data_IF_268824020399
#
_entry.id   IF_268824020399
#
_cell.length_a   1.000
_cell.length_b   1.000
_cell.length_c   1.000
_cell.angle_alpha   90.00
_cell.angle_beta   90.00
_cell.angle_gamma   90.00
#
_symmetry.space_group_name_H-M   'P 1'
#
loop_
_entity.id
_entity.type
_entity.pdbx_description
1 polymer ?
#
# COMPACT_ATOMS: atom_id res chain seq x y z
N UNK A 1 -17.67 11.84 -11.04
CA UNK A 1 -18.02 10.05 -10.05
C UNK A 1 -16.60 9.94 -10.35
N UNK A 2 -15.77 9.60 -9.29
CA UNK A 2 -14.38 9.02 -9.75
C UNK A 2 -14.42 7.34 -9.85
N UNK A 3 -14.23 6.68 -10.86
CA UNK A 3 -14.11 5.11 -11.45
C UNK A 3 -13.04 5.02 -11.31
N UNK A 4 -12.90 3.64 -9.93
CA UNK A 4 -11.59 3.25 -9.85
C UNK A 4 -11.49 2.01 -10.69
N UNK A 5 -10.18 2.30 -11.30
CA UNK A 5 -9.84 0.76 -11.77
C UNK A 5 -8.54 -0.24 -11.11
N UNK A 6 -8.99 -1.34 -11.24
CA UNK A 6 -7.78 -2.42 -10.84
C UNK A 6 -6.42 -2.05 -11.72
N UNK A 7 -5.26 -2.44 -10.87
CA UNK A 7 -4.00 -2.40 -11.80
C UNK A 7 -3.79 -3.36 -13.12
N UNK A 8 -4.35 -4.62 -12.83
CA UNK A 8 -4.50 -5.49 -13.98
C UNK A 8 -4.97 -4.61 -14.81
N UNK A 9 -6.01 -4.28 -14.87
CA UNK A 9 -7.13 -3.15 -16.28
C UNK A 9 -5.84 -2.44 -16.72
N UNK A 10 -5.44 -1.56 -15.85
CA UNK A 10 -4.47 -0.53 -16.28
C UNK A 10 -3.02 -0.80 -16.80
N UNK A 11 -2.78 -2.19 -16.81
CA UNK A 11 -1.48 -2.49 -17.41
C UNK A 11 -1.82 -3.47 -18.87
N UNK A 12 -2.94 -4.05 -19.17
CA UNK A 12 -3.13 -4.43 -20.20
C UNK A 12 -3.97 -3.30 -21.29
N UNK A 13 -4.42 -1.89 -20.69
CA UNK A 13 -4.34 -0.86 -21.66
C UNK A 13 -3.65 0.08 -21.82
N UNK A 14 -2.49 -0.02 -20.96
CA UNK A 14 -1.14 0.24 -21.63
C UNK A 14 -0.21 -0.57 -22.51
N UNK A 15 -0.40 -1.71 -22.65
CA UNK A 15 0.18 -2.60 -22.81
C UNK A 15 -0.08 -2.67 -24.74
N UNK A 16 -1.32 -2.95 -24.74
CA UNK A 16 -2.54 -2.78 -26.40
C UNK A 16 -2.13 -1.23 -26.55
N UNK A 17 -2.04 -0.07 -25.87
CA UNK A 17 -1.54 1.28 -26.19
C UNK A 17 -0.23 1.59 -26.77
N UNK A 18 0.73 0.64 -26.47
CA UNK A 18 1.85 0.68 -26.61
C UNK A 18 2.40 -0.32 -27.98
N UNK A 19 1.72 -1.59 -28.21
CA UNK A 19 1.39 -2.22 -29.30
C UNK A 19 0.70 -0.84 -30.57
N UNK A 20 0.30 0.05 -30.04
CA UNK A 20 -0.26 1.05 -31.29
C UNK A 20 -1.74 0.98 -31.27
N UNK A 21 -2.49 0.59 -30.61
CA UNK A 21 -3.71 0.82 -30.15
C UNK A 21 -4.48 1.97 -30.32
N UNK A 22 -5.25 2.89 -30.94
CA UNK A 22 -6.10 4.02 -31.00
C UNK A 22 -6.96 4.40 -29.04
N UNK A 23 -6.50 5.36 -28.97
CA UNK A 23 -6.74 5.92 -27.51
C UNK A 23 -8.44 5.73 -27.48
N UNK A 24 -9.11 6.16 -28.30
CA UNK A 24 -10.56 6.25 -28.61
C UNK A 24 -11.20 5.10 -28.76
N UNK A 25 -10.50 3.82 -29.31
CA UNK A 25 -10.81 2.49 -29.24
C UNK A 25 -10.69 1.68 -27.55
N UNK A 26 -9.53 1.77 -27.28
CA UNK A 26 -9.15 1.91 -25.74
C UNK A 26 -10.51 1.96 -25.08
N UNK A 27 -10.91 3.91 -24.76
CA UNK A 27 -11.56 3.93 -23.78
C UNK A 27 -13.16 3.50 -24.13
N UNK A 28 -13.45 2.95 -25.26
CA UNK A 28 -14.61 2.33 -25.69
C UNK A 28 -14.49 1.14 -25.27
N UNK A 29 -13.62 0.36 -25.33
CA UNK A 29 -13.63 -1.15 -25.23
C UNK A 29 -13.55 -1.28 -23.68
N UNK A 30 -13.06 -0.60 -23.23
CA UNK A 30 -12.66 -0.67 -21.49
C UNK A 30 -13.70 -0.01 -20.52
N UNK A 31 -14.41 0.75 -21.54
CA UNK A 31 -15.67 1.89 -20.65
C UNK A 31 -14.72 2.86 -19.76
N UNK A 32 -13.79 3.44 -20.12
CA UNK A 32 -12.99 4.71 -19.75
C UNK A 32 -13.33 5.70 -19.71
N UNK A 33 -13.22 6.66 -18.27
CA UNK A 33 -14.10 7.98 -18.42
C UNK A 33 -13.75 9.08 -19.00
N UNK A 34 -11.96 8.70 -19.55
CA UNK A 34 -11.60 9.80 -20.26
C UNK A 34 -10.13 9.26 -20.73
N UNK A 35 -9.53 9.31 -22.42
CA UNK A 35 -8.64 9.44 -22.68
C UNK A 35 -7.29 9.88 -22.11
N UNK A 36 -7.20 11.01 -20.92
CA UNK A 36 -6.36 11.56 -20.67
C UNK A 36 -5.92 10.29 -19.67
N UNK A 37 -6.78 9.41 -18.79
CA UNK A 37 -5.98 8.38 -18.20
C UNK A 37 -4.90 7.66 -18.53
N UNK A 38 -5.32 7.54 -19.87
CA UNK A 38 -4.32 5.97 -20.88
C UNK A 38 -2.88 7.08 -20.84
N UNK A 39 -2.83 8.34 -20.86
CA UNK A 39 -1.45 8.99 -20.70
C UNK A 39 -0.93 8.61 -19.40
N UNK A 40 -1.31 9.32 -18.65
CA UNK A 40 -1.35 8.83 -17.63
C UNK A 40 -0.55 7.94 -16.99
N UNK A 41 -1.39 6.77 -17.53
CA UNK A 41 -0.86 5.57 -17.04
C UNK A 41 0.40 4.66 -17.90
N UNK A 42 0.60 4.76 -18.97
CA UNK A 42 1.46 5.16 -19.45
C UNK A 42 2.64 5.79 -19.16
N UNK A 43 2.47 7.03 -18.57
CA UNK A 43 3.42 7.57 -18.16
C UNK A 43 4.13 7.23 -17.13
N UNK A 44 2.77 6.73 -15.83
CA UNK A 44 2.87 6.18 -14.68
C UNK A 44 4.12 4.72 -15.21
N UNK A 45 3.32 4.02 -16.29
CA UNK A 45 4.68 2.23 -16.24
C UNK A 45 5.19 2.34 -17.03
N UNK A 46 5.95 3.44 -17.87
CA UNK A 46 6.71 3.80 -18.56
C UNK A 46 8.47 4.23 -17.26
N UNK A 47 7.65 5.04 -16.41
CA UNK A 47 8.73 5.37 -14.78
C UNK A 47 8.61 4.57 -14.60
N UNK A 48 7.78 3.75 -13.95
CA UNK A 48 8.08 2.64 -12.61
C UNK A 48 8.12 0.98 -13.12
N UNK A 49 7.48 0.74 -14.79
CA UNK A 49 7.58 -0.87 -15.23
C UNK A 49 6.35 -1.45 -13.99
N UNK A 50 5.55 -0.78 -13.64
CA UNK A 50 4.73 -1.39 -12.55
C UNK A 50 3.66 -0.29 -12.25
N UNK A 51 2.20 -0.54 -12.07
CA UNK A 51 1.42 0.10 -11.22
C UNK A 51 1.77 0.08 -9.87
N UNK A 52 2.27 0.85 -8.86
CA UNK A 52 2.63 1.27 -7.61
C UNK A 52 1.36 0.48 -6.49
N UNK A 53 0.93 -0.44 -5.89
CA UNK A 53 0.58 -0.67 -4.72
C UNK A 53 0.35 1.09 -3.74
N UNK A 54 -0.46 1.74 -3.51
CA UNK A 54 -0.70 2.66 -2.81
C UNK A 54 -0.10 2.59 -1.68
N UNK A 55 -0.32 1.36 -0.83
CA UNK A 55 0.35 0.70 0.44
C UNK A 55 1.17 1.13 0.97
N UNK A 56 1.58 1.71 1.95
CA UNK A 56 2.84 1.96 2.83
C UNK A 56 3.77 3.07 1.94
N UNK A 57 2.90 3.96 0.65
CA UNK A 57 3.12 5.51 0.22
C UNK A 57 2.83 6.46 0.53
N UNK A 58 1.94 6.25 1.68
CA UNK A 58 1.45 7.33 2.62
C UNK A 58 2.72 8.44 2.85
N UNK A 59 2.66 9.81 2.47
CA UNK A 59 2.93 10.76 3.13
C UNK A 59 2.39 11.12 4.21
N UNK A 60 3.19 10.65 5.18
CA UNK A 60 2.73 10.96 6.68
C UNK A 60 1.73 10.02 7.11
N UNK A 61 2.21 8.88 8.43
CA UNK A 61 0.85 8.53 9.15
C UNK A 61 1.58 6.84 9.74
N UNK A 62 2.97 6.74 9.22
CA UNK A 62 3.69 5.43 10.10
C UNK A 62 3.55 5.19 11.37
N UNK A 63 3.65 4.35 12.17
CA UNK A 63 3.93 4.51 13.64
C UNK A 63 5.32 5.14 13.94
N UNK A 64 5.47 6.21 14.93
CA UNK A 64 6.18 7.20 15.27
C UNK A 64 7.30 5.92 15.31
N UNK A 65 8.92 6.00 14.59
CA UNK A 65 9.40 4.94 14.84
C UNK A 65 10.78 4.93 16.10
N UNK A 66 10.40 6.43 16.74
CA UNK A 66 11.40 6.42 18.08
C UNK A 66 10.41 6.93 19.39
N UNK A 67 10.49 6.81 20.24
CA UNK A 67 9.58 7.49 21.17
C UNK A 67 10.90 7.95 22.04
N UNK A 68 11.18 9.68 22.28
CA UNK A 68 11.78 10.30 23.38
C UNK A 68 12.14 9.57 24.56
N UNK A 69 12.18 9.05 25.21
CA UNK A 69 11.99 8.36 26.48
C UNK A 69 13.09 9.36 27.72
N UNK A 70 14.26 9.91 27.03
CA UNK A 70 14.77 10.78 27.78
C UNK A 70 14.03 12.03 28.54
N UNK A 71 12.68 12.62 27.95
CA UNK A 71 12.33 13.67 28.88
C UNK A 71 10.86 13.24 29.53
N UNK A 72 10.76 11.69 29.05
CA UNK A 72 9.81 11.31 30.44
C UNK A 72 9.53 11.97 31.58
N UNK A 73 8.78 12.23 32.60
CA UNK A 73 9.06 11.69 33.66
C UNK A 73 9.23 10.54 34.52
N UNK A 74 9.56 9.42 35.59
CA UNK A 74 9.51 8.37 35.89
C UNK A 74 8.09 7.83 35.78
N UNK A 75 7.10 8.45 36.45
CA UNK A 75 5.96 7.75 36.10
C UNK A 75 5.34 7.65 34.78
N UNK A 76 5.24 8.73 33.64
CA UNK A 76 5.56 8.26 32.11
C UNK A 76 6.17 7.24 31.88
N UNK A 77 7.37 7.24 32.01
CA UNK A 77 8.26 5.94 31.82
C UNK A 77 8.04 4.54 32.06
N UNK A 78 7.03 4.72 33.27
CA UNK A 78 6.88 3.51 33.73
C UNK A 78 5.55 2.97 33.04
N UNK A 79 4.65 3.79 32.98
CA UNK A 79 3.07 3.14 31.91
C UNK A 79 3.61 3.08 30.66
N UNK A 80 5.05 3.63 29.84
CA UNK A 80 4.93 3.64 28.11
C UNK A 80 6.35 1.81 29.08
N UNK A 81 6.64 1.51 29.56
CA UNK A 81 7.21 -0.08 29.83
C UNK A 81 6.11 -1.24 29.68
N UNK A 82 4.87 -0.80 30.95
CA UNK A 82 4.28 -2.05 31.55
C UNK A 82 3.44 -1.88 29.60
N UNK A 83 2.86 -0.50 28.81
CA UNK A 83 2.38 -0.45 27.43
C UNK A 83 3.17 -1.44 26.27
N UNK A 84 4.48 -1.66 26.56
CA UNK A 84 5.27 -2.17 25.83
C UNK A 84 5.60 -3.59 25.89
N UNK A 85 5.55 -3.93 27.25
CA UNK A 85 5.24 -5.49 27.62
C UNK A 85 4.02 -6.08 27.21
N UNK A 86 2.73 -5.12 27.74
CA UNK A 86 1.69 -5.88 27.49
C UNK A 86 2.07 -6.16 25.70
N UNK A 87 2.15 -5.56 25.01
CA UNK A 87 2.54 -5.83 23.30
C UNK A 87 3.41 -6.67 23.37
N UNK A 88 4.06 -6.82 24.14
CA UNK A 88 5.40 -8.08 23.56
C UNK A 88 4.98 -9.04 24.41
N UNK A 89 3.94 -9.70 25.38
CA UNK A 89 3.49 -10.94 25.78
C UNK A 89 2.32 -11.19 24.27
N UNK A 90 1.38 -9.92 24.18
CA UNK A 90 0.53 -10.02 22.94
C UNK A 90 1.14 -11.27 21.94
N UNK A 91 2.98 -10.42 21.25
CA UNK A 91 2.84 -10.72 19.93
C UNK A 91 3.76 -12.14 20.44
N UNK A 92 4.37 -12.39 21.69
CA UNK A 92 4.43 -13.38 22.31
C UNK A 92 3.97 -15.30 21.71
N UNK A 93 2.15 -14.50 22.16
CA UNK A 93 1.26 -15.46 22.51
C UNK A 93 0.56 -15.65 20.91
N UNK A 94 0.58 -14.59 20.22
CA UNK A 94 0.27 -14.87 18.73
C UNK A 94 1.39 -15.82 17.55
N UNK A 95 2.84 -15.69 18.34
CA UNK A 95 3.89 -16.15 17.71
C UNK A 95 3.81 -17.67 18.13
N UNK A 96 3.19 -17.54 19.06
CA UNK A 96 3.55 -19.43 20.30
C UNK A 96 2.31 -20.03 19.25
N UNK A 97 1.30 -19.38 19.32
CA UNK A 97 -0.44 -19.98 18.47
C UNK A 97 0.02 -20.25 16.68
N UNK A 98 0.61 -19.27 16.53
CA UNK A 98 0.87 -19.67 14.66
C UNK A 98 2.66 -20.61 14.45
N UNK A 99 3.27 -20.92 15.70
CA UNK A 99 4.23 -21.91 15.79
C UNK A 99 3.19 -23.73 15.81
N UNK A 100 2.41 -23.39 17.04
CA UNK A 100 1.13 -24.55 17.28
C UNK A 100 0.75 -24.73 15.87
N UNK A 101 -0.19 -24.03 15.06
CA UNK A 101 -0.63 -24.09 13.92
C UNK A 101 -0.52 -24.69 12.59
N UNK A 102 1.04 -24.64 12.39
CA UNK A 102 1.85 -24.74 11.42
C UNK A 102 2.41 -26.22 11.87
N UNK A 103 1.87 -26.77 12.79
CA UNK A 103 2.86 -28.08 13.51
C UNK A 103 1.79 -29.03 12.71
N UNK A 104 0.51 -28.69 12.07
CA UNK A 104 -0.50 -29.72 11.91
C UNK A 104 -0.59 -30.51 10.16
#
# INVERSE_FOLDING_TARGET
MNKHYSNELKERVVKEYLEGAKMNELVLRYELADKSRIREWRDQFLKYGCFPDGRGTGRSGGRPRNVDTSSMTQEEYIRYLEMENDILKQLRSLSSKKAKSNIK
#
